data_IF_477346312583
#
_entry.id   IF_477346312583
#
_cell.length_a   1.000
_cell.length_b   1.000
_cell.length_c   1.000
_cell.angle_alpha   90.00
_cell.angle_beta   90.00
_cell.angle_gamma   90.00
#
_symmetry.space_group_name_H-M   'P 1'
#
loop_
_entity.id
_entity.type
_entity.pdbx_description
1 polymer ?
#
# COMPACT_ATOMS: atom_id res chain seq x y z
N UNK A 1 -1.38 5.17 5.45
CA UNK A 1 -2.16 3.46 4.94
C UNK A 1 -3.54 3.88 3.81
N UNK A 2 -3.57 2.91 2.82
CA UNK A 2 -4.65 3.07 2.17
C UNK A 2 -5.29 1.59 2.59
N UNK A 3 -6.31 1.68 2.87
CA UNK A 3 -7.51 0.84 3.16
C UNK A 3 -9.16 0.69 2.36
N UNK A 4 -9.54 -0.48 1.34
CA UNK A 4 -10.58 -0.35 0.75
C UNK A 4 -11.76 -1.70 1.71
N UNK A 5 -13.07 -1.23 1.40
CA UNK A 5 -14.28 -2.08 1.94
C UNK A 5 -14.50 -2.73 0.02
N UNK A 6 -14.93 -4.13 0.24
CA UNK A 6 -15.34 -4.92 -1.01
C UNK A 6 -16.11 -6.17 -0.33
N UNK A 7 -17.50 -5.70 -0.71
CA UNK A 7 -18.18 -7.11 -0.24
C UNK A 7 -18.31 -7.44 1.04
N UNK A 8 -18.14 -5.98 1.89
CA UNK A 8 -18.38 -5.72 3.28
C UNK A 8 -17.21 -6.82 4.23
N UNK A 9 -15.74 -6.45 3.25
CA UNK A 9 -14.72 -6.53 3.73
C UNK A 9 -13.30 -5.85 4.00
N UNK A 10 -12.98 -5.54 5.02
CA UNK A 10 -11.56 -4.36 4.87
C UNK A 10 -10.34 -5.20 4.17
N UNK A 11 -9.91 -4.11 3.38
CA UNK A 11 -8.91 -4.88 2.60
C UNK A 11 -7.26 -4.22 2.73
N UNK A 12 -6.51 -4.15 3.46
CA UNK A 12 -5.70 -3.17 3.03
C UNK A 12 -4.61 -3.61 1.47
N UNK A 13 -4.47 -1.96 1.21
CA UNK A 13 -4.30 -2.05 0.16
C UNK A 13 -2.40 -1.76 -0.30
N UNK A 14 -2.58 -0.62 0.37
CA UNK A 14 -0.89 -0.07 0.92
C UNK A 14 -0.75 0.50 1.98
N UNK A 15 0.44 -0.24 2.53
CA UNK A 15 0.58 -0.05 4.26
C UNK A 15 2.17 0.51 4.12
N UNK A 16 2.24 1.69 4.88
CA UNK A 16 3.43 2.00 4.83
C UNK A 16 4.04 1.50 6.86
N UNK A 17 5.28 1.15 6.67
CA UNK A 17 5.83 1.21 8.19
C UNK A 17 7.26 1.52 8.24
N UNK A 18 7.50 1.66 9.38
CA UNK A 18 9.37 2.17 10.04
C UNK A 18 9.71 0.91 10.60
N UNK A 19 8.91 0.07 10.40
CA UNK A 19 9.88 -1.46 11.24
C UNK A 19 11.11 -1.62 11.10
N UNK A 20 12.11 -1.93 12.51
CA UNK A 20 13.25 -2.23 12.56
C UNK A 20 13.95 -0.65 11.84
N UNK A 21 13.34 0.07 12.28
CA UNK A 21 14.43 1.82 11.44
C UNK A 21 14.58 1.65 10.43
N UNK A 22 13.78 0.96 9.56
CA UNK A 22 14.12 1.39 8.41
C UNK A 22 12.44 1.43 7.86
N UNK A 23 12.16 3.11 6.54
CA UNK A 23 10.37 2.38 6.04
C UNK A 23 10.32 1.50 5.19
N UNK A 24 9.28 0.98 4.97
CA UNK A 24 8.76 -0.29 3.87
C UNK A 24 7.56 0.21 3.52
N UNK A 25 7.32 -0.20 2.06
CA UNK A 25 6.04 -0.17 1.55
C UNK A 25 5.23 -1.46 1.09
N UNK A 26 4.50 -2.24 1.73
CA UNK A 26 4.11 -3.14 1.60
C UNK A 26 2.97 -2.77 0.93
N UNK A 27 2.44 -3.27 -0.72
CA UNK A 27 1.69 -3.62 -1.74
C UNK A 27 1.24 -5.18 -1.22
N UNK A 28 -0.17 -4.90 -0.63
CA UNK A 28 -1.13 -6.06 -0.23
C UNK A 28 -1.84 -6.37 -2.34
N UNK A 29 -1.88 -7.86 -2.34
CA UNK A 29 -2.67 -8.56 -3.32
C UNK A 29 -4.12 -8.77 -2.85
N UNK A 30 -5.49 -9.03 -3.28
CA UNK A 30 -6.68 -9.44 -2.96
C UNK A 30 -6.71 -11.14 -2.15
N UNK A 31 -5.47 -11.43 -3.32
CA UNK A 31 -5.12 -12.79 -2.73
C UNK A 31 -4.50 -13.20 -1.56
N UNK A 32 -3.94 -12.12 -0.89
CA UNK A 32 -3.56 -11.74 0.54
C UNK A 32 -2.03 -11.83 0.16
N UNK A 33 -1.20 -12.26 -1.17
CA UNK A 33 0.26 -11.81 -1.33
C UNK A 33 0.55 -10.48 -0.91
N UNK A 34 2.16 -10.28 -0.45
CA UNK A 34 2.49 -8.85 -0.07
C UNK A 34 3.61 -8.67 -0.70
N UNK A 35 3.84 -7.58 -1.32
CA UNK A 35 4.84 -7.43 -2.24
C UNK A 35 5.90 -6.13 -1.19
N UNK A 36 6.86 -6.54 -0.43
CA UNK A 36 7.52 -5.79 0.64
C UNK A 36 8.69 -4.75 -0.39
N UNK A 37 8.06 -3.29 -0.47
CA UNK A 37 9.51 -2.75 -0.76
C UNK A 37 10.35 -1.74 -0.32
N UNK A 38 11.42 -1.91 0.27
CA UNK A 38 12.56 -1.00 1.48
C UNK A 38 12.24 0.43 0.59
N UNK A 39 12.28 1.38 1.43
CA UNK A 39 12.01 2.83 0.77
C UNK A 39 13.48 3.21 0.94
N UNK A 40 14.32 3.84 -0.18
CA UNK A 40 15.24 4.38 0.24
C UNK A 40 15.92 5.59 0.90
N UNK A 41 15.27 5.65 2.12
CA UNK A 41 15.04 6.75 3.03
C UNK A 41 15.77 6.17 4.21
N UNK A 42 16.97 6.83 5.04
CA UNK A 42 17.40 6.97 6.05
C UNK A 42 16.76 7.42 6.94
N UNK A 43 16.15 9.05 6.85
CA UNK A 43 15.47 9.54 7.32
C UNK A 43 13.65 9.47 7.36
N UNK A 44 12.85 9.48 8.65
CA UNK A 44 11.93 8.62 8.59
C UNK A 44 10.65 10.25 8.58
N UNK A 45 11.40 10.74 8.77
CA UNK A 45 10.31 12.31 8.32
C UNK A 45 10.48 11.92 6.63
N UNK A 46 11.57 12.07 6.39
CA UNK A 46 11.39 12.35 4.41
C UNK A 46 10.64 11.18 4.08
N UNK A 47 10.58 9.64 4.39
CA UNK A 47 9.93 8.42 4.26
C UNK A 47 8.71 8.59 4.71
N UNK A 48 8.10 9.44 5.66
CA UNK A 48 6.70 9.83 6.34
C UNK A 48 6.40 10.87 4.67
N UNK A 49 7.29 11.75 4.71
CA UNK A 49 6.54 12.95 3.91
C UNK A 49 6.49 12.27 2.35
N UNK A 50 7.50 10.88 1.77
CA UNK A 50 6.95 10.31 0.53
C UNK A 50 5.87 9.57 0.58
N UNK A 51 5.51 8.95 1.73
CA UNK A 51 4.47 8.02 1.73
C UNK A 51 2.72 8.61 1.61
N UNK A 52 2.59 10.27 2.42
CA UNK A 52 1.62 10.80 2.24
C UNK A 52 1.74 11.29 0.95
N UNK A 53 2.87 11.56 -0.13
CA UNK A 53 2.72 12.41 -1.01
C UNK A 53 2.77 11.36 -1.89
N UNK A 54 2.88 9.90 -2.15
CA UNK A 54 2.57 8.66 -2.69
C UNK A 54 1.03 8.39 -2.28
N UNK A 55 0.79 7.92 -1.93
CA UNK A 55 -0.92 8.35 -1.34
C UNK A 55 -1.77 9.07 -2.26
N UNK A 56 -1.34 10.44 -1.59
CA UNK A 56 -2.30 11.71 -2.52
C UNK A 56 -2.31 11.28 -4.05
N UNK A 57 -0.55 10.90 -4.86
CA UNK A 57 -0.67 11.22 -6.13
C UNK A 57 -1.02 9.96 -7.11
N UNK A 58 -0.82 8.65 -6.02
CA UNK A 58 -1.70 7.64 -6.71
C UNK A 58 -2.16 6.68 -5.89
N UNK A 59 -3.48 6.58 -5.20
CA UNK A 59 -4.05 6.28 -4.30
C UNK A 59 -5.50 5.72 -5.48
N UNK A 60 -5.46 6.38 -6.46
CA UNK A 60 -6.84 5.95 -7.71
C UNK A 60 -6.02 4.83 -8.59
N UNK A 61 -4.69 4.62 -8.87
CA UNK A 61 -3.82 3.60 -9.30
C UNK A 61 -3.85 2.10 -8.64
N UNK A 62 -3.64 2.30 -7.22
CA UNK A 62 -3.67 1.54 -6.18
C UNK A 62 -5.11 0.47 -6.19
N UNK A 63 -5.96 1.28 -6.01
CA UNK A 63 -7.35 1.16 -6.11
C UNK A 63 -7.53 0.43 -7.45
N UNK A 64 -7.24 1.09 -8.42
CA UNK A 64 -7.65 0.20 -9.65
C UNK A 64 -6.65 -1.22 -10.44
N UNK A 65 -5.91 -0.87 -9.29
CA UNK A 65 -5.15 -2.26 -9.59
C UNK A 65 -6.01 -3.41 -8.95
N UNK A 66 -6.20 -3.15 -7.44
CA UNK A 66 -6.51 -4.39 -6.68
C UNK A 66 -8.09 -4.61 -7.08
N UNK A 67 -8.84 -3.38 -7.68
CA UNK A 67 -10.28 -3.80 -8.29
C UNK A 67 -10.24 -4.90 -9.29
N UNK A 68 -9.24 -4.68 -10.19
CA UNK A 68 -8.93 -5.44 -11.35
C UNK A 68 -8.25 -7.13 -11.12
N UNK A 69 -7.53 -7.22 -9.91
CA UNK A 69 -7.30 -7.99 -9.32
C UNK A 69 -8.33 -8.67 -8.40
N UNK A 70 -9.31 -8.02 -7.86
CA UNK A 70 -10.62 -8.88 -7.15
C UNK A 70 -11.53 -9.11 -8.37
N UNK A 71 -11.75 -8.26 -9.78
CA UNK A 71 -12.86 -9.03 -10.87
C UNK A 71 -12.04 -10.20 -11.59
N UNK A 72 -10.68 -10.71 -11.74
CA UNK A 72 -9.71 -11.91 -12.15
C UNK A 72 -9.98 -12.70 -11.76
N UNK A 73 -10.62 -12.69 -9.95
CA UNK A 73 -10.88 -14.06 -9.15
C UNK A 73 -11.78 -14.33 -8.26
N UNK A 74 -12.92 -13.69 -9.13
CA UNK A 74 -14.20 -13.43 -8.60
C UNK A 74 -14.96 -14.52 -9.72
#
# INVERSE_FOLDING_TARGET
QYEMEIKNKWYQVIRYDSAHGFAHKDKLSYKGATRKEKLPFNDLNLALTFAEKDLKDNWQKYRASFLKEVHDND
#
